data_IF_030648092803
#
_entry.id   IF_030648092803
#
_cell.length_a   1.000
_cell.length_b   1.000
_cell.length_c   1.000
_cell.angle_alpha   90.00
_cell.angle_beta   90.00
_cell.angle_gamma   90.00
#
_symmetry.space_group_name_H-M   'P 1'
#
loop_
_entity.id
_entity.type
_entity.pdbx_description
1 polymer ?
#
# COMPACT_ATOMS: atom_id res chain seq x y z
N UNK A 1 -17.17 -52.11 29.16
CA UNK A 1 -17.61 -50.66 28.49
C UNK A 1 -17.15 -49.93 30.02
N UNK A 2 -16.58 -48.99 30.35
CA UNK A 2 -16.63 -47.97 31.54
C UNK A 2 -14.94 -47.05 31.06
N UNK A 3 -14.40 -47.44 30.68
CA UNK A 3 -12.52 -47.01 30.69
C UNK A 3 -12.73 -45.27 29.50
N UNK A 4 -13.52 -45.47 28.39
CA UNK A 4 -13.27 -44.95 26.88
C UNK A 4 -14.13 -44.15 27.39
N UNK A 5 -14.67 -43.29 28.26
CA UNK A 5 -15.99 -42.37 28.37
C UNK A 5 -14.69 -41.18 29.76
N UNK A 6 -14.44 -41.56 30.25
CA UNK A 6 -13.54 -40.60 31.33
C UNK A 6 -12.26 -39.96 30.89
N UNK A 7 -11.75 -40.44 29.96
CA UNK A 7 -10.53 -40.19 28.91
C UNK A 7 -11.18 -38.85 28.37
N UNK A 8 -12.32 -38.84 27.71
CA UNK A 8 -12.77 -37.82 26.63
C UNK A 8 -13.55 -36.76 27.73
N UNK A 9 -14.07 -36.83 28.59
CA UNK A 9 -14.32 -35.76 29.35
C UNK A 9 -13.00 -34.89 29.95
N UNK A 10 -12.00 -35.39 30.36
CA UNK A 10 -10.70 -35.17 30.74
C UNK A 10 -10.03 -33.89 29.49
N UNK A 11 -10.76 -34.47 28.10
CA UNK A 11 -9.78 -33.68 27.77
C UNK A 11 -10.53 -32.43 27.23
N UNK A 12 -12.29 -32.07 27.23
CA UNK A 12 -13.08 -31.09 26.96
C UNK A 12 -12.71 -30.12 28.44
N UNK A 13 -12.51 -31.02 29.49
CA UNK A 13 -12.40 -29.61 30.66
C UNK A 13 -10.76 -28.90 30.28
N UNK A 14 -9.86 -29.76 29.61
CA UNK A 14 -8.23 -29.27 29.27
C UNK A 14 -8.85 -27.95 28.12
N UNK A 15 -9.31 -28.45 27.21
CA UNK A 15 -9.91 -27.70 26.34
C UNK A 15 -10.46 -26.18 26.39
N UNK A 16 -12.05 -26.59 27.29
CA UNK A 16 -12.31 -25.48 28.31
C UNK A 16 -11.71 -24.26 28.76
N UNK A 17 -10.30 -24.71 29.64
CA UNK A 17 -9.26 -23.56 30.31
C UNK A 17 -8.58 -22.75 29.74
N UNK A 18 -8.47 -23.45 28.25
CA UNK A 18 -7.56 -22.06 26.78
C UNK A 18 -8.58 -21.51 26.23
N UNK A 19 -10.29 -21.85 26.14
CA UNK A 19 -10.46 -21.07 25.92
C UNK A 19 -11.35 -19.95 26.75
N UNK A 20 -10.47 -19.53 27.99
CA UNK A 20 -10.74 -18.10 28.43
C UNK A 20 -10.54 -17.36 27.36
N UNK A 21 -11.67 -17.01 26.69
CA UNK A 21 -11.79 -15.59 25.88
C UNK A 21 -11.39 -14.54 26.77
N UNK A 22 -10.27 -13.91 25.83
CA UNK A 22 -9.51 -12.64 26.15
C UNK A 22 -10.91 -12.01 26.60
N UNK A 23 -11.01 -11.06 27.48
CA UNK A 23 -12.23 -10.00 27.38
C UNK A 23 -11.97 -9.45 26.38
N UNK A 24 -13.56 -9.35 25.39
CA UNK A 24 -14.02 -9.35 24.28
C UNK A 24 -13.59 -7.04 24.81
N UNK A 25 -12.38 -6.89 23.37
CA UNK A 25 -11.85 -5.63 23.77
C UNK A 25 -12.82 -4.87 24.19
N UNK A 26 -13.19 -3.78 24.78
CA UNK A 26 -14.03 -2.39 25.27
C UNK A 26 -13.95 -2.31 24.03
N UNK A 27 -15.62 -2.20 23.20
CA UNK A 27 -15.72 -1.15 22.43
C UNK A 27 -14.68 0.24 22.49
N UNK A 28 -13.73 0.36 22.03
CA UNK A 28 -13.38 1.75 21.97
C UNK A 28 -14.27 3.07 21.70
N UNK A 29 -14.45 4.04 22.51
CA UNK A 29 -15.23 4.77 22.46
C UNK A 29 -15.07 5.47 21.12
N UNK A 30 -16.14 5.32 20.50
CA UNK A 30 -16.52 5.92 18.72
C UNK A 30 -15.97 7.25 18.62
N UNK A 31 -14.67 7.53 18.57
CA UNK A 31 -14.34 8.77 17.92
C UNK A 31 -15.41 9.90 17.24
N UNK A 32 -15.94 10.77 18.51
CA UNK A 32 -17.03 12.41 17.51
C UNK A 32 -15.95 12.49 16.39
N UNK A 33 -15.94 11.80 15.06
CA UNK A 33 -15.44 12.93 14.33
C UNK A 33 -16.15 14.14 14.25
N UNK A 34 -15.99 15.36 14.09
CA UNK A 34 -16.70 16.11 14.13
C UNK A 34 -16.41 16.58 12.90
N UNK A 35 -17.34 16.40 11.61
CA UNK A 35 -16.88 16.71 10.02
C UNK A 35 -17.02 18.30 10.27
N UNK A 36 -15.71 18.50 9.82
CA UNK A 36 -15.77 20.69 9.77
C UNK A 36 -15.45 20.45 7.71
N UNK A 37 -16.91 20.92 7.86
CA UNK A 37 -17.00 20.98 6.31
C UNK A 37 -15.68 21.90 5.25
N UNK A 38 -15.26 23.49 6.23
CA UNK A 38 -15.02 24.46 5.86
C UNK A 38 -13.10 23.66 5.52
N UNK A 39 -12.64 22.85 6.85
CA UNK A 39 -11.60 22.44 6.60
C UNK A 39 -11.30 21.03 5.11
N UNK A 40 -12.55 20.48 5.50
CA UNK A 40 -12.61 19.49 4.16
C UNK A 40 -12.46 20.14 2.86
N UNK A 41 -13.41 21.31 2.55
CA UNK A 41 -13.02 22.15 1.02
C UNK A 41 -12.18 22.87 1.10
N UNK A 42 -11.40 23.52 2.25
CA UNK A 42 -9.66 23.90 2.13
C UNK A 42 -9.07 23.12 1.74
N UNK A 43 -9.04 21.83 2.25
CA UNK A 43 -8.27 20.70 1.87
C UNK A 43 -7.94 20.38 0.70
N UNK A 44 -8.90 19.98 -0.37
CA UNK A 44 -10.17 19.75 -1.64
C UNK A 44 -9.38 20.76 -2.52
N UNK A 45 -9.30 22.18 -2.18
CA UNK A 45 -9.25 23.16 -3.05
C UNK A 45 -7.74 23.71 -2.98
N UNK A 46 -7.02 23.11 -1.38
CA UNK A 46 -5.29 23.17 -2.14
C UNK A 46 -4.87 22.21 -2.94
N UNK A 47 -5.59 21.27 -2.83
CA UNK A 47 -5.08 19.88 -3.14
C UNK A 47 -5.33 20.15 -5.04
N UNK A 48 -5.95 20.97 -5.31
CA UNK A 48 -6.67 20.99 -6.69
C UNK A 48 -5.24 22.27 -7.25
N UNK A 49 -4.77 23.48 -6.53
CA UNK A 49 -4.23 24.77 -6.62
C UNK A 49 -2.52 23.56 -6.73
N UNK A 50 -2.60 22.73 -5.96
CA UNK A 50 -1.15 21.79 -6.00
C UNK A 50 -1.49 20.89 -7.20
N UNK A 51 -2.50 20.67 -7.99
CA UNK A 51 -2.73 19.93 -9.34
C UNK A 51 -2.81 18.41 -8.59
N UNK A 52 -3.36 17.84 -7.59
CA UNK A 52 -3.70 16.79 -7.19
C UNK A 52 -4.93 16.23 -8.41
N UNK A 53 -5.89 16.68 -9.11
CA UNK A 53 -6.46 16.50 -9.93
C UNK A 53 -5.86 16.55 -11.82
N UNK A 54 -4.58 16.90 -11.85
CA UNK A 54 -3.73 17.05 -13.01
C UNK A 54 -3.91 16.05 -14.21
N UNK A 55 -4.29 14.22 -13.81
CA UNK A 55 -4.18 13.04 -14.23
C UNK A 55 -5.80 12.92 -14.47
N UNK A 56 -6.88 13.33 -13.70
CA UNK A 56 -8.35 12.61 -13.71
C UNK A 56 -8.73 13.37 -15.44
N UNK A 57 -9.63 12.34 -15.45
CA UNK A 57 -10.16 12.87 -16.63
C UNK A 57 -11.19 14.61 -16.23
N UNK A 58 -11.41 15.01 -17.31
CA UNK A 58 -12.34 16.61 -17.03
C UNK A 58 -13.93 16.14 -16.34
N UNK A 59 -14.47 15.37 -16.63
CA UNK A 59 -15.54 14.72 -16.63
C UNK A 59 -15.85 14.01 -14.73
N UNK A 60 -14.54 13.24 -14.16
CA UNK A 60 -14.70 12.76 -12.98
C UNK A 60 -13.83 14.05 -11.95
N UNK A 61 -13.87 15.37 -12.49
CA UNK A 61 -13.21 16.11 -11.30
C UNK A 61 -13.97 16.36 -10.13
N UNK A 62 -15.54 16.96 -10.68
CA UNK A 62 -16.22 17.38 -9.98
C UNK A 62 -16.71 16.20 -9.14
N UNK A 63 -17.17 14.72 -9.21
CA UNK A 63 -16.90 13.91 -8.38
C UNK A 63 -16.20 13.72 -7.74
N UNK A 64 -14.48 13.48 -7.65
CA UNK A 64 -13.79 13.18 -7.17
C UNK A 64 -13.16 14.30 -5.98
N UNK A 65 -13.64 15.73 -6.33
CA UNK A 65 -13.53 16.69 -5.46
C UNK A 65 -14.68 16.30 -3.95
N UNK A 66 -16.29 16.20 -4.88
CA UNK A 66 -17.08 15.67 -4.12
C UNK A 66 -17.35 14.62 -3.17
N UNK A 67 -16.76 13.53 -3.69
CA UNK A 67 -16.40 12.75 -2.69
C UNK A 67 -15.09 12.93 -1.46
N UNK A 68 -13.93 13.30 -1.82
CA UNK A 68 -12.64 13.96 -1.02
C UNK A 68 -13.50 14.42 -0.15
N UNK A 69 -14.09 15.88 -0.46
CA UNK A 69 -14.72 16.43 0.92
C UNK A 69 -15.67 15.60 1.80
N UNK A 70 -16.79 15.19 1.35
CA UNK A 70 -17.62 13.93 1.96
C UNK A 70 -17.13 13.18 2.51
N UNK A 71 -15.79 12.66 2.77
CA UNK A 71 -14.79 11.43 3.51
C UNK A 71 -13.93 11.94 3.89
N UNK A 72 -13.39 13.21 4.13
CA UNK A 72 -12.61 14.12 4.88
C UNK A 72 -12.81 13.60 6.42
N UNK A 73 -11.35 13.01 6.43
CA UNK A 73 -11.41 12.56 8.00
C UNK A 73 -9.59 12.22 8.40
N UNK A 74 -8.87 13.17 9.14
CA UNK A 74 -7.38 13.50 8.63
C UNK A 74 -6.70 12.57 9.56
N UNK A 75 -7.88 11.74 10.43
CA UNK A 75 -7.15 10.04 11.33
C UNK A 75 -7.90 9.03 10.58
N UNK A 76 -8.00 8.82 9.59
CA UNK A 76 -8.54 7.80 8.73
C UNK A 76 -7.50 7.76 7.17
N UNK A 77 -7.68 7.13 6.38
CA UNK A 77 -7.50 7.01 5.11
C UNK A 77 -7.63 8.40 4.36
N UNK A 78 -6.54 8.02 3.19
CA UNK A 78 -6.93 9.24 1.88
C UNK A 78 -7.92 8.93 1.18
N UNK A 79 -9.16 8.75 0.86
CA UNK A 79 -10.07 8.22 -0.13
C UNK A 79 -9.34 8.57 -1.74
N UNK A 80 -10.50 7.68 -2.35
CA UNK A 80 -10.20 7.71 -4.49
C UNK A 80 -11.46 7.16 -4.40
N UNK A 81 -11.61 7.19 -5.85
CA UNK A 81 -12.96 6.29 -6.58
C UNK A 81 -12.22 5.36 -7.38
N UNK A 82 -12.57 4.46 -7.41
CA UNK A 82 -12.27 3.54 -8.39
C UNK A 82 -12.72 2.75 -9.74
N UNK A 83 -12.60 3.28 -10.78
CA UNK A 83 -13.17 3.34 -12.20
C UNK A 83 -13.24 1.49 -12.52
N UNK A 84 -13.69 0.86 -12.42
CA UNK A 84 -14.28 -0.39 -12.64
C UNK A 84 -14.12 -0.57 -14.05
N UNK A 85 -14.80 0.09 -15.10
CA UNK A 85 -14.37 0.40 -16.33
C UNK A 85 -13.19 0.27 -16.73
N UNK A 86 -12.08 1.02 -16.28
CA UNK A 86 -10.89 1.22 -16.45
C UNK A 86 -9.64 0.66 -15.58
N UNK A 87 -10.15 -0.13 -15.18
CA UNK A 87 -9.76 -0.81 -13.62
C UNK A 87 -8.61 -0.28 -13.19
N UNK A 88 -8.65 1.10 -12.75
CA UNK A 88 -7.98 2.18 -12.51
C UNK A 88 -7.99 3.01 -11.42
N UNK A 89 -8.05 3.93 -10.76
CA UNK A 89 -8.51 4.86 -9.49
C UNK A 89 -8.74 6.10 -10.88
N UNK A 90 -9.75 6.81 -10.66
CA UNK A 90 -9.76 7.90 -11.44
C UNK A 90 -8.87 9.39 -11.78
N UNK A 91 -8.28 9.23 -10.28
CA UNK A 91 -7.76 10.42 -10.07
C UNK A 91 -5.55 10.13 -10.62
N UNK A 92 -5.82 8.75 -11.30
CA UNK A 92 -5.02 7.72 -11.63
C UNK A 92 -3.60 8.41 -10.77
N UNK A 93 -3.91 7.66 -9.57
CA UNK A 93 -2.83 8.45 -8.25
C UNK A 93 -2.96 7.71 -7.22
N UNK A 94 -3.91 6.47 -6.55
CA UNK A 94 -3.78 6.13 -5.11
C UNK A 94 -4.12 4.61 -6.14
N UNK A 95 -3.72 3.30 -5.47
CA UNK A 95 -3.62 2.08 -5.87
C UNK A 95 -3.73 1.45 -4.27
N UNK A 96 -4.47 0.35 -4.98
CA UNK A 96 -4.19 -1.01 -4.06
C UNK A 96 -2.75 -1.35 -4.74
N UNK A 97 -2.02 -1.78 -3.00
CA UNK A 97 -0.77 -2.19 -3.12
C UNK A 97 -0.72 -3.45 -2.01
N UNK A 98 -1.38 -4.29 -2.01
CA UNK A 98 -1.81 -5.34 -1.08
C UNK A 98 -0.69 -6.17 -1.34
N UNK A 99 0.73 -6.39 -0.08
CA UNK A 99 1.74 -6.72 0.72
C UNK A 99 2.00 -8.59 0.02
N UNK A 100 0.92 -9.58 0.01
CA UNK A 100 0.49 -10.59 -0.21
C UNK A 100 0.35 -10.71 -1.77
N UNK A 101 -0.34 -10.19 -2.18
CA UNK A 101 -0.44 -10.23 -3.55
C UNK A 101 0.77 -9.71 -4.78
N UNK A 102 1.51 -8.70 -3.74
CA UNK A 102 3.01 -7.70 -4.70
C UNK A 102 3.97 -9.33 -4.41
N UNK A 103 4.36 -9.73 -3.65
CA UNK A 103 5.08 -10.60 -3.08
C UNK A 103 5.02 -12.02 -3.87
N UNK A 104 3.76 -12.38 -3.68
CA UNK A 104 3.41 -14.28 -4.57
C UNK A 104 3.60 -13.76 -5.38
N UNK A 105 3.88 -15.01 -6.22
CA UNK A 105 4.05 -15.59 -7.62
C UNK A 105 3.18 -14.37 -9.02
N UNK A 106 4.05 -13.77 -9.46
CA UNK A 106 4.07 -12.51 -10.57
C UNK A 106 3.05 -11.19 -10.36
N UNK A 107 3.03 -11.11 -8.91
CA UNK A 107 2.55 -10.06 -8.26
C UNK A 107 3.43 -8.60 -8.64
N UNK A 108 4.56 -8.61 -8.74
CA UNK A 108 5.18 -7.41 -9.03
C UNK A 108 4.79 -7.38 -10.24
N UNK A 109 5.01 -8.19 -11.55
CA UNK A 109 4.49 -7.57 -13.06
C UNK A 109 3.04 -7.25 -12.67
N UNK A 110 2.45 -8.08 -12.54
CA UNK A 110 0.88 -7.39 -12.46
C UNK A 110 0.66 -6.31 -11.33
N UNK A 111 1.22 -5.97 -10.12
CA UNK A 111 1.38 -4.42 -9.95
C UNK A 111 1.86 -3.33 -10.73
N UNK A 112 2.89 -3.65 -11.59
CA UNK A 112 3.54 -2.80 -12.57
C UNK A 112 2.29 -2.89 -13.74
N UNK A 113 2.02 -3.82 -14.28
CA UNK A 113 0.57 -3.86 -15.27
C UNK A 113 -0.70 -2.57 -14.49
N UNK A 114 -0.77 -3.02 -13.42
CA UNK A 114 -2.11 -2.37 -12.88
C UNK A 114 -1.59 -0.51 -12.71
N UNK A 115 -0.27 -0.50 -12.43
CA UNK A 115 0.06 0.71 -12.78
C UNK A 115 0.07 1.55 -14.33
N UNK A 116 0.04 1.36 -14.92
CA UNK A 116 0.38 1.26 -16.63
C UNK A 116 -0.64 2.51 -16.67
N UNK A 117 -1.99 2.87 -16.36
CA UNK A 117 -2.49 4.28 -16.83
C UNK A 117 -1.93 5.11 -16.28
N UNK A 118 -1.50 4.80 -15.22
CA UNK A 118 -0.66 6.12 -14.47
C UNK A 118 0.61 6.74 -14.90
N UNK A 119 1.28 5.40 -15.11
CA UNK A 119 2.40 5.51 -16.35
C UNK A 119 2.58 6.28 -17.81
N UNK A 120 0.97 5.87 -18.01
CA UNK A 120 1.33 7.06 -19.34
C UNK A 120 0.45 7.70 -19.24
N UNK A 121 -0.02 8.67 -18.32
CA UNK A 121 -0.24 10.09 -17.93
C UNK A 121 1.15 10.98 -17.84
N UNK A 122 2.20 10.23 -16.62
CA UNK A 122 3.49 10.66 -16.05
C UNK A 122 4.51 10.74 -17.65
N UNK A 123 4.02 10.13 -18.42
CA UNK A 123 4.93 9.74 -19.67
C UNK A 123 5.61 8.92 -19.05
N UNK A 124 5.75 8.20 -18.45
CA UNK A 124 6.87 7.14 -17.75
C UNK A 124 6.93 5.92 -18.20
N UNK A 125 8.28 5.69 -19.25
CA UNK A 125 8.92 4.73 -19.93
C UNK A 125 8.99 3.25 -19.35
N UNK A 126 8.38 2.74 -19.16
CA UNK A 126 8.31 1.66 -18.39
C UNK A 126 8.71 0.19 -18.61
N UNK A 127 10.02 -0.38 -19.36
CA UNK A 127 10.37 -1.33 -20.26
C UNK A 127 10.54 -2.21 -19.20
N UNK A 128 9.89 -3.83 -19.23
CA UNK A 128 10.93 -4.44 -18.17
C UNK A 128 11.12 -5.77 -19.45
N UNK A 129 12.20 -5.85 -19.34
CA UNK A 129 12.86 -6.64 -20.42
C UNK A 129 13.66 -8.30 -19.61
N UNK A 130 13.70 -8.39 -18.54
CA UNK A 130 13.93 -9.41 -17.53
C UNK A 130 13.51 -9.48 -16.31
N UNK A 131 12.81 -11.08 -15.72
CA UNK A 131 11.97 -11.13 -14.26
C UNK A 131 12.72 -12.35 -14.35
N UNK A 132 13.20 -12.81 -12.94
CA UNK A 132 13.24 -14.04 -12.52
C UNK A 132 12.54 -13.70 -10.88
N UNK A 133 12.22 -15.39 -10.62
CA UNK A 133 11.75 -15.31 -9.04
C UNK A 133 12.39 -16.94 -8.96
N UNK A 134 12.88 -17.59 -8.42
CA UNK A 134 13.71 -18.56 -8.20
C UNK A 134 13.73 -19.49 -6.71
N UNK A 135 13.53 -19.77 -5.82
CA UNK A 135 13.32 -20.91 -5.00
C UNK A 135 13.90 -21.83 -4.65
N UNK A 136 15.06 -21.49 -3.47
CA UNK A 136 16.04 -22.88 -3.59
C UNK A 136 14.65 -23.50 -2.38
N UNK A 137 14.65 -24.58 -2.55
CA UNK A 137 13.97 -25.56 -1.42
C UNK A 137 15.20 -26.32 -0.77
N UNK A 138 16.06 -26.33 -0.95
CA UNK A 138 17.71 -26.75 -0.04
C UNK A 138 17.84 -25.51 0.95
N UNK A 139 18.12 -24.31 0.58
CA UNK A 139 18.29 -23.32 1.82
C UNK A 139 17.13 -22.44 2.05
N UNK A 140 15.55 -22.64 1.32
CA UNK A 140 14.50 -22.12 2.01
C UNK A 140 14.89 -20.43 1.81
N UNK A 141 14.88 -20.07 0.61
CA UNK A 141 15.02 -18.59 0.23
C UNK A 141 14.77 -18.16 -1.45
N UNK A 142 14.54 -17.28 -1.43
CA UNK A 142 13.90 -16.67 -2.54
C UNK A 142 14.73 -15.75 -3.16
N UNK A 143 15.09 -15.72 -4.57
CA UNK A 143 15.82 -15.16 -5.16
C UNK A 143 14.82 -14.44 -6.05
N UNK A 144 15.19 -12.93 -6.14
CA UNK A 144 13.99 -12.63 -7.01
C UNK A 144 14.52 -11.42 -7.97
N UNK A 145 14.67 -10.80 -9.44
CA UNK A 145 15.21 -9.44 -10.15
C UNK A 145 14.33 -9.14 -11.26
N UNK A 146 14.43 -8.04 -11.73
CA UNK A 146 14.02 -7.69 -12.62
C UNK A 146 15.19 -6.71 -13.79
N UNK A 147 14.98 -6.37 -14.91
CA UNK A 147 15.64 -5.38 -15.80
C UNK A 147 14.76 -4.37 -16.04
N UNK A 148 14.60 -3.39 -15.64
CA UNK A 148 13.63 -2.19 -15.76
C UNK A 148 14.34 -0.57 -16.62
N UNK A 149 13.89 -0.92 -17.49
CA UNK A 149 14.53 0.47 -18.65
C UNK A 149 16.12 0.04 -19.07
N UNK A 150 16.74 -1.35 -18.87
CA UNK A 150 18.02 -1.55 -19.01
C UNK A 150 18.71 -1.67 -18.20
N UNK A 151 18.17 -1.20 -17.03
CA UNK A 151 18.77 -0.83 -15.29
C UNK A 151 18.26 -2.39 -14.68
N UNK A 152 19.03 -3.47 -14.59
CA UNK A 152 19.36 -4.56 -13.44
C UNK A 152 18.86 -4.57 -11.77
N UNK A 153 17.85 -4.89 -11.81
CA UNK A 153 17.37 -4.77 -10.13
C UNK A 153 17.33 -5.91 -9.48
N UNK A 154 17.81 -6.09 -8.42
CA UNK A 154 18.01 -7.17 -7.53
C UNK A 154 16.68 -7.20 -6.21
N UNK A 155 15.52 -7.36 -6.13
CA UNK A 155 14.41 -7.67 -5.02
C UNK A 155 15.12 -7.88 -4.00
N UNK A 156 14.69 -9.10 -3.97
CA UNK A 156 15.48 -10.11 -3.04
C UNK A 156 16.32 -10.99 -3.31
N UNK A 157 17.53 -11.68 -2.15
CA UNK A 157 19.14 -12.34 -2.29
C UNK A 157 18.59 -12.84 -1.57
N UNK A 158 18.73 -14.30 -1.81
CA UNK A 158 18.93 -15.00 -0.30
C UNK A 158 17.69 -14.84 0.89
N UNK A 159 16.53 -14.50 0.08
CA UNK A 159 15.52 -13.91 1.18
C UNK A 159 14.73 -15.15 1.88
N UNK A 160 14.93 -15.57 3.41
CA UNK A 160 14.39 -16.54 3.96
C UNK A 160 13.00 -16.88 4.24
N UNK A 161 12.45 -15.84 4.43
CA UNK A 161 11.14 -15.39 4.72
C UNK A 161 9.89 -14.87 3.86
N UNK A 162 8.50 -14.81 4.38
CA UNK A 162 7.65 -13.80 3.71
C UNK A 162 7.77 -12.55 3.22
N UNK A 163 8.00 -11.85 2.05
CA UNK A 163 8.41 -10.50 1.69
C UNK A 163 7.23 -9.70 1.35
N UNK A 164 5.99 -9.96 2.14
CA UNK A 164 5.19 -9.10 2.03
C UNK A 164 4.98 -7.53 2.29
N UNK A 165 5.83 -7.24 3.55
CA UNK A 165 6.21 -5.94 3.75
C UNK A 165 7.65 -5.34 2.24
N UNK A 166 8.63 -6.28 2.64
CA UNK A 166 10.28 -6.14 1.50
C UNK A 166 9.46 -5.71 -0.27
N UNK A 167 8.55 -6.19 -0.36
CA UNK A 167 8.14 -6.48 -1.85
C UNK A 167 7.67 -5.00 -2.34
N UNK A 168 6.56 -4.48 -1.67
CA UNK A 168 5.90 -3.38 -1.86
C UNK A 168 7.26 -1.90 -1.62
N UNK A 169 8.25 -2.25 -0.84
CA UNK A 169 9.05 -1.06 -0.64
C UNK A 169 9.91 -1.59 -1.41
N UNK A 170 10.43 -2.40 -1.77
CA UNK A 170 11.65 -2.72 -2.93
C UNK A 170 10.72 -2.10 -4.55
N UNK A 171 9.63 -2.63 -4.94
CA UNK A 171 9.42 -2.07 -6.18
C UNK A 171 8.96 -0.56 -6.07
N UNK A 172 8.69 0.15 -4.94
CA UNK A 172 8.10 1.18 -5.02
C UNK A 172 9.72 1.85 -4.93
N UNK A 173 10.93 1.41 -4.33
CA UNK A 173 12.37 2.02 -4.41
C UNK A 173 12.73 2.11 -6.07
N UNK A 174 12.60 0.71 -6.86
CA UNK A 174 13.22 0.43 -8.45
C UNK A 174 12.45 1.83 -8.98
N UNK A 175 11.13 1.82 -9.04
CA UNK A 175 9.96 2.93 -9.45
C UNK A 175 10.58 4.39 -8.89
N UNK A 176 10.86 4.75 -7.79
CA UNK A 176 11.06 6.40 -7.30
C UNK A 176 12.56 6.20 -8.58
N UNK A 177 13.82 5.65 -8.54
CA UNK A 177 14.64 5.35 -9.38
C UNK A 177 14.69 5.53 -10.74
N UNK A 178 13.54 4.94 -11.09
CA UNK A 178 13.23 4.84 -12.55
C UNK A 178 13.23 6.39 -12.96
N UNK A 179 11.69 6.69 -12.24
CA UNK A 179 11.45 8.10 -12.28
C UNK A 179 11.85 9.23 -12.51
N UNK A 180 12.64 9.44 -11.37
CA UNK A 180 14.07 10.07 -10.88
C UNK A 180 14.88 10.29 -12.57
N UNK A 181 15.49 9.14 -13.07
CA UNK A 181 16.34 9.10 -14.06
C UNK A 181 15.02 9.62 -15.14
N UNK A 182 14.16 9.59 -15.24
CA UNK A 182 13.25 10.42 -16.91
C UNK A 182 12.96 11.84 -15.78
N UNK A 183 13.01 12.22 -14.98
CA UNK A 183 13.28 13.72 -14.42
C UNK A 183 11.69 13.78 -14.69
N UNK A 184 11.12 12.79 -13.90
CA UNK A 184 9.37 12.49 -13.64
C UNK A 184 9.76 13.40 -12.04
N UNK A 185 8.32 14.27 -11.57
CA UNK A 185 8.79 14.81 -10.26
C UNK A 185 8.03 14.09 -9.66
N UNK A 186 6.71 13.29 -9.81
CA UNK A 186 6.52 12.33 -8.87
C UNK A 186 7.32 11.27 -8.31
N UNK A 187 6.68 10.89 -7.23
CA UNK A 187 7.12 9.49 -6.50
C UNK A 187 6.34 8.80 -5.65
N UNK A 188 6.66 7.44 -5.75
CA UNK A 188 5.58 6.71 -5.06
C UNK A 188 5.88 6.78 -3.51
N UNK A 189 4.87 6.91 -2.62
CA UNK A 189 4.54 6.98 -1.19
C UNK A 189 4.11 5.82 -0.97
N UNK A 190 4.39 5.58 0.16
CA UNK A 190 3.44 3.80 0.62
C UNK A 190 3.04 4.33 1.95
N UNK A 191 1.56 3.56 2.01
CA UNK A 191 0.43 3.82 2.98
C UNK A 191 -0.16 2.09 3.78
N UNK A 192 -0.03 2.11 4.67
CA UNK A 192 -0.42 0.73 5.30
C UNK A 192 0.40 -0.33 4.74
N UNK A 193 0.01 -1.56 5.08
CA UNK A 193 1.24 -2.83 4.77
C UNK A 193 -0.19 -4.25 4.61
N UNK A 194 0.49 -4.99 4.34
CA UNK A 194 -0.27 -6.39 4.48
C UNK A 194 -1.37 -6.44 3.44
N UNK A 195 -2.55 -7.16 3.57
CA UNK A 195 -3.36 -6.87 2.82
C UNK A 195 -4.56 -5.16 2.31
N UNK A 196 -3.94 -4.59 3.28
CA UNK A 196 -4.42 -3.26 3.19
C UNK A 196 -3.70 -2.19 2.53
N UNK A 197 -2.54 -2.61 2.53
CA UNK A 197 -1.52 -2.03 1.78
C UNK A 197 -1.80 -0.46 0.07
N UNK A 198 -1.09 0.11 0.34
CA UNK A 198 -1.78 1.22 -0.73
C UNK A 198 -0.34 1.49 -1.14
N UNK A 199 -0.36 2.80 -2.59
CA UNK A 199 1.01 3.02 -2.85
C UNK A 199 0.44 4.30 -3.39
N UNK A 200 1.01 5.40 -3.74
CA UNK A 200 0.00 6.67 -4.15
C UNK A 200 1.55 7.49 -4.34
N UNK A 201 0.90 8.30 -6.12
CA UNK A 201 2.07 8.81 -7.03
C UNK A 201 1.69 10.57 -6.33
N UNK A 202 2.84 11.16 -5.92
CA UNK A 202 2.53 12.52 -5.32
C UNK A 202 3.85 13.33 -6.11
N UNK A 203 3.76 14.74 -6.19
CA UNK A 203 4.67 15.41 -6.24
C UNK A 203 5.11 15.27 -4.73
N UNK A 204 6.36 16.19 -4.61
CA UNK A 204 6.95 16.57 -3.43
C UNK A 204 5.93 17.78 -2.27
N UNK A 205 5.33 18.82 -2.93
CA UNK A 205 4.46 19.48 -2.79
C UNK A 205 3.38 19.05 -2.67
N UNK A 206 2.60 18.29 -3.33
CA UNK A 206 1.37 17.50 -2.39
C UNK A 206 1.54 16.32 -1.52
N UNK A 207 2.36 15.95 -1.66
CA UNK A 207 2.95 14.91 -0.60
C UNK A 207 3.21 15.78 0.85
N UNK A 208 3.94 16.40 1.19
CA UNK A 208 4.30 17.85 1.98
C UNK A 208 2.89 18.19 2.39
N UNK A 209 2.17 18.84 1.31
CA UNK A 209 0.57 19.17 2.40
C UNK A 209 -0.37 18.24 2.79
N UNK A 210 -0.40 17.07 2.05
CA UNK A 210 -1.06 15.92 2.36
C UNK A 210 -0.50 15.18 4.27
N UNK A 211 0.51 15.21 3.99
CA UNK A 211 1.26 14.75 5.25
C UNK A 211 1.11 15.44 6.58
N UNK A 212 0.73 17.14 6.12
CA UNK A 212 0.71 17.92 7.34
C UNK A 212 -0.60 17.93 7.67
N UNK A 213 -1.69 17.77 7.11
CA UNK A 213 -2.83 17.46 6.89
C UNK A 213 -3.03 16.13 7.56
N UNK A 214 -2.81 14.46 7.38
CA UNK A 214 -2.84 13.31 7.89
C UNK A 214 -2.23 13.05 8.98
N UNK A 215 -2.94 12.90 10.22
CA UNK A 215 -2.63 12.57 11.48
C UNK A 215 -1.79 11.26 11.73
N UNK A 216 -2.94 10.02 11.52
CA UNK A 216 -2.41 8.71 11.67
C UNK A 216 -1.15 8.11 10.57
N UNK A 217 -0.43 7.77 11.32
CA UNK A 217 0.92 7.21 10.45
C UNK A 217 1.00 5.84 9.87
N UNK A 218 -0.25 4.99 9.92
CA UNK A 218 -0.65 4.27 9.25
C UNK A 218 -1.60 4.26 8.39
N UNK A 219 -2.07 5.24 7.81
CA UNK A 219 -3.10 5.85 6.63
C UNK A 219 -2.82 6.96 6.16
N UNK A 220 -1.84 7.76 6.66
CA UNK A 220 -1.14 8.80 5.46
C UNK A 220 -0.03 8.14 4.45
N UNK A 221 0.10 8.80 3.36
CA UNK A 221 1.51 8.29 2.86
C UNK A 221 2.71 8.53 3.48
N UNK A 222 3.51 7.68 3.25
CA UNK A 222 5.00 7.99 4.10
C UNK A 222 6.43 7.79 2.91
N UNK A 223 7.03 8.75 3.18
CA UNK A 223 8.51 8.54 2.57
C UNK A 223 8.84 6.75 2.91
N UNK A 224 9.42 6.08 1.64
CA UNK A 224 9.78 5.25 1.95
C UNK A 224 10.65 4.15 3.13
N UNK A 225 11.47 4.83 3.89
CA UNK A 225 12.36 4.41 4.62
C UNK A 225 11.52 4.59 5.88
N UNK A 226 10.78 6.02 6.09
CA UNK A 226 9.87 6.22 7.58
C UNK A 226 8.39 5.13 7.47
N UNK A 227 8.11 4.81 6.34
CA UNK A 227 6.96 4.05 5.78
C UNK A 227 8.04 2.61 6.79
N UNK A 228 9.02 1.92 6.31
CA UNK A 228 9.36 0.65 6.78
C UNK A 228 9.68 0.97 8.24
N UNK A 229 9.66 2.12 8.75
CA UNK A 229 10.11 2.02 10.66
C UNK A 229 8.99 2.33 10.81
N UNK A 230 7.58 2.82 10.57
CA UNK A 230 6.03 2.65 11.41
C UNK A 230 5.44 1.64 10.94
N UNK A 231 6.03 0.66 9.98
CA UNK A 231 5.41 -0.83 9.77
C UNK A 231 6.03 -1.85 10.14
N UNK A 232 7.06 -1.49 11.04
CA UNK A 232 8.11 -2.72 11.70
C UNK A 232 9.05 -3.56 10.41
N UNK A 233 8.97 -3.03 9.34
CA UNK A 233 10.10 -3.70 8.20
C UNK A 233 11.21 -3.82 9.01
N UNK A 234 11.88 -4.87 8.44
CA UNK A 234 13.31 -5.10 9.15
C UNK A 234 14.21 -4.60 7.94
N UNK A 235 15.22 -4.00 8.75
CA UNK A 235 16.36 -3.63 7.31
C UNK A 235 16.94 -4.52 6.51
N UNK A 236 16.51 -4.59 5.17
CA UNK A 236 17.35 -6.11 4.42
C UNK A 236 19.01 -6.20 4.26
N UNK A 237 19.43 -7.16 4.76
CA UNK A 237 21.05 -7.22 4.53
C UNK A 237 21.15 -7.60 3.33
N UNK A 238 21.83 -6.79 2.61
CA UNK A 238 21.99 -6.29 0.85
C UNK A 238 23.43 -7.84 0.83
#
# INVERSE_FOLDING_TARGET
MAIGAILFIIWIIIVRRWFIMDPVPKKKPALKIYYNKQAAESFVNRLEQLGYFRYADAADIDLLKKDMVKNYAPDAELTGIWDDEKEAPKEYRYYSCDGEDVYEDGGILALLNNLKPTFDKLNFKCDVTDYFADWDSNKKWLNQGLTMNGTPYIIFKNFPRAGWAEAPKRIAEILNAELAKQNIKEKIYLISIDNDGRLIFLTEELYQYIYSVYQNPYWKPLELNEWATVMEVEPMIL
#
